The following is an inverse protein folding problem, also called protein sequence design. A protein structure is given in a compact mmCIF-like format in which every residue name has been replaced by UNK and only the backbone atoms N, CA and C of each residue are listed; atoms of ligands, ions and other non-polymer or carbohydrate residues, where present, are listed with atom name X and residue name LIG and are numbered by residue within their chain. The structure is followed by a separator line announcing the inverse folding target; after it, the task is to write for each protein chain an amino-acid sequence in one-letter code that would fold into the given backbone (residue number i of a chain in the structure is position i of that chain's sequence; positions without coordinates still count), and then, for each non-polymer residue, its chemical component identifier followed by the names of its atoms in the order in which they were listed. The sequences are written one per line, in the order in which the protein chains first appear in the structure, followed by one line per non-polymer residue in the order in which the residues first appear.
data_IF_958462983085
#
_entry.id   IF_958462983085
#
_cell.length_a   1.000
_cell.length_b   1.000
_cell.length_c   1.000
_cell.angle_alpha   90.00
_cell.angle_beta   90.00
_cell.angle_gamma   90.00
#
_symmetry.space_group_name_H-M   'P 1'
#
loop_
_entity.id
_entity.type
_entity.pdbx_description
1 polymer ?
#
# COMPACT_ATOMS: atom_id res chain seq x y z
N UNK A 1 -9.80 -17.27 -40.18
CA UNK A 1 -9.87 -16.54 -39.87
C UNK A 1 -10.17 -16.73 -38.03
N UNK A 2 -9.56 -17.43 -37.23
CA UNK A 2 -10.15 -18.32 -35.83
C UNK A 2 -10.47 -16.62 -34.88
N UNK A 3 -11.88 -16.73 -34.53
CA UNK A 3 -12.34 -15.90 -33.25
C UNK A 3 -11.57 -16.36 -32.38
N UNK A 4 -10.89 -15.67 -31.42
CA UNK A 4 -10.67 -15.99 -30.27
C UNK A 4 -11.88 -15.32 -29.45
N UNK A 5 -12.42 -16.31 -28.86
CA UNK A 5 -13.79 -16.13 -27.76
C UNK A 5 -12.99 -15.40 -26.83
N UNK A 6 -14.10 -14.58 -26.18
CA UNK A 6 -13.34 -13.46 -24.64
C UNK A 6 -13.38 -14.64 -23.65
N UNK A 7 -12.47 -14.58 -22.82
CA UNK A 7 -12.36 -15.38 -21.30
C UNK A 7 -13.35 -14.85 -20.58
N UNK A 8 -14.20 -16.00 -20.06
CA UNK A 8 -15.20 -15.61 -18.81
C UNK A 8 -14.72 -14.44 -17.90
N UNK A 9 -14.60 -13.37 -17.46
CA UNK A 9 -14.98 -12.62 -16.13
C UNK A 9 -15.20 -13.81 -14.93
N UNK A 10 -14.16 -13.98 -14.31
CA UNK A 10 -13.75 -14.35 -13.32
C UNK A 10 -14.82 -13.58 -12.43
N UNK A 11 -15.88 -13.79 -11.92
CA UNK A 11 -16.88 -13.51 -10.54
C UNK A 11 -15.77 -13.97 -9.30
N UNK A 12 -15.81 -12.24 -8.55
CA UNK A 12 -14.83 -12.54 -7.15
C UNK A 12 -15.96 -13.34 -6.56
N UNK A 13 -15.34 -14.67 -5.84
CA UNK A 13 -15.92 -15.59 -4.74
C UNK A 13 -16.04 -14.79 -3.66
N UNK A 14 -17.00 -14.06 -3.56
CA UNK A 14 -17.14 -13.34 -2.24
C UNK A 14 -17.36 -14.61 -0.97
N UNK A 15 -16.34 -14.56 0.18
CA UNK A 15 -16.73 -15.56 0.99
C UNK A 15 -18.09 -15.72 1.80
N UNK A 16 -18.39 -17.18 1.16
CA UNK A 16 -19.81 -17.15 2.22
C UNK A 16 -18.98 -17.90 4.04
N UNK A 17 -18.38 -16.86 4.72
CA UNK A 17 -18.50 -17.76 6.00
C UNK A 17 -19.82 -17.16 6.55
N UNK A 18 -20.30 -18.16 6.59
CA UNK A 18 -21.68 -18.68 7.36
C UNK A 18 -21.11 -18.33 8.49
N UNK A 19 -22.04 -17.31 9.38
CA UNK A 19 -21.60 -17.32 10.68
C UNK A 19 -22.46 -18.50 11.28
N UNK A 20 -21.18 -19.87 11.40
CA UNK A 20 -21.29 -21.30 12.33
C UNK A 20 -20.56 -20.41 13.77
N UNK A 21 -20.73 -20.10 14.60
CA UNK A 21 -20.04 -20.33 15.87
C UNK A 21 -19.87 -21.45 15.98
N UNK A 22 -18.56 -22.09 15.73
CA UNK A 22 -18.03 -23.48 16.65
C UNK A 22 -17.16 -22.99 17.80
N UNK A 23 -17.49 -23.63 18.63
CA UNK A 23 -16.96 -23.73 20.19
C UNK A 23 -15.45 -23.37 20.25
N UNK A 24 -14.82 -23.20 19.38
CA UNK A 24 -13.11 -23.67 18.54
C UNK A 24 -12.82 -22.10 18.37
N UNK A 25 -13.72 -21.05 18.06
CA UNK A 25 -13.45 -19.82 17.31
C UNK A 25 -13.53 -18.56 18.30
N UNK A 26 -13.27 -18.65 19.67
CA UNK A 26 -13.60 -17.88 20.75
C UNK A 26 -12.38 -16.73 20.98
N UNK A 27 -11.09 -16.86 20.01
CA UNK A 27 -9.90 -16.20 20.23
C UNK A 27 -9.32 -15.96 18.58
N UNK A 28 -9.95 -16.04 17.85
CA UNK A 28 -9.32 -15.66 16.61
C UNK A 28 -9.67 -14.13 15.93
N UNK A 29 -8.41 -13.55 15.72
CA UNK A 29 -8.72 -12.54 15.22
C UNK A 29 -8.31 -12.78 13.84
N UNK A 30 -9.44 -11.45 12.76
CA UNK A 30 -9.32 -11.41 11.38
C UNK A 30 -8.84 -10.01 10.96
N UNK A 31 -8.06 -10.19 10.15
CA UNK A 31 -7.54 -9.09 9.14
C UNK A 31 -7.78 -9.40 7.86
N UNK A 32 -8.82 -8.55 7.24
CA UNK A 32 -8.86 -8.26 6.23
C UNK A 32 -7.45 -7.38 5.25
N UNK A 33 -7.14 -7.37 4.32
CA UNK A 33 -6.46 -6.35 3.78
C UNK A 33 -7.45 -6.51 2.01
N UNK A 34 -7.35 -5.30 1.26
CA UNK A 34 -7.78 -5.20 0.31
C UNK A 34 -7.44 -3.82 -0.56
N UNK A 35 -7.15 -4.46 -1.96
CA UNK A 35 -6.26 -3.88 -2.99
C UNK A 35 -7.34 -3.09 -4.40
N UNK A 36 -7.25 -2.47 -4.70
CA UNK A 36 -8.25 -1.89 -5.40
C UNK A 36 -7.75 -0.59 -6.52
N UNK A 37 -8.10 -1.13 -7.56
CA UNK A 37 -7.36 -0.10 -8.67
C UNK A 37 -8.60 0.60 -8.86
N UNK A 38 -8.56 2.04 -9.05
CA UNK A 38 -10.03 3.23 -9.27
C UNK A 38 -8.89 4.11 -10.66
N UNK A 39 -10.04 4.26 -10.96
CA UNK A 39 -9.63 6.02 -11.81
C UNK A 39 -8.87 6.66 -10.41
N UNK A 40 -7.30 7.58 -11.54
CA UNK A 40 -6.56 8.01 -10.66
C UNK A 40 -7.05 9.48 -10.14
N UNK A 41 -7.85 9.79 -10.71
CA UNK A 41 -9.07 11.48 -10.54
C UNK A 41 -9.91 10.85 -9.65
N UNK A 42 -10.41 9.82 -9.11
CA UNK A 42 -11.26 9.21 -8.34
C UNK A 42 -10.79 8.95 -6.96
N UNK A 43 -9.09 8.80 -6.59
CA UNK A 43 -9.18 7.91 -5.50
C UNK A 43 -9.12 8.83 -4.21
N UNK A 44 -8.96 10.30 -4.45
CA UNK A 44 -9.82 10.41 -3.12
C UNK A 44 -11.74 10.36 -2.51
N UNK A 45 -12.16 10.46 -3.87
CA UNK A 45 -13.74 10.32 -3.75
C UNK A 45 -13.66 9.42 -3.10
N UNK A 46 -13.45 8.09 -3.52
CA UNK A 46 -13.16 6.76 -2.89
C UNK A 46 -12.54 6.86 -1.59
N UNK A 47 -11.40 7.53 -1.15
CA UNK A 47 -11.26 7.52 0.19
C UNK A 47 -12.53 8.03 0.89
N UNK A 48 -12.94 9.39 0.66
CA UNK A 48 -14.43 9.57 1.43
C UNK A 48 -15.46 8.69 1.52
N UNK A 49 -15.62 8.33 0.27
CA UNK A 49 -16.55 7.07 0.63
C UNK A 49 -16.34 6.66 1.44
N UNK A 50 -15.36 5.95 1.33
CA UNK A 50 -15.07 4.69 2.68
C UNK A 50 -14.82 5.09 4.18
N UNK A 51 -14.31 6.72 4.10
CA UNK A 51 -14.86 7.28 5.38
C UNK A 51 -16.17 7.62 5.67
N UNK A 52 -17.30 7.68 4.55
CA UNK A 52 -18.33 8.14 4.98
C UNK A 52 -18.78 6.54 5.24
N UNK A 53 -18.82 5.45 4.71
CA UNK A 53 -19.55 4.36 5.00
C UNK A 53 -18.71 3.99 6.03
N UNK A 54 -17.64 3.93 7.01
CA UNK A 54 -17.37 3.87 8.29
C UNK A 54 -18.49 4.84 9.22
N UNK A 55 -18.59 6.15 9.13
CA UNK A 55 -18.75 6.97 10.20
C UNK A 55 -20.33 6.88 10.33
N UNK A 56 -21.03 5.78 9.08
CA UNK A 56 -22.44 5.97 8.93
C UNK A 56 -22.72 4.48 9.63
N UNK A 57 -21.83 3.42 9.68
CA UNK A 57 -21.77 2.44 10.01
C UNK A 57 -22.10 2.69 12.15
N UNK A 58 -22.82 1.92 12.52
CA UNK A 58 -22.25 1.53 14.29
C UNK A 58 -21.54 0.94 14.23
N UNK A 59 -20.44 1.32 15.46
CA UNK A 59 -19.54 0.79 16.18
C UNK A 59 -18.25 0.57 14.85
N UNK A 60 -18.25 1.49 13.59
CA UNK A 60 -16.83 1.68 12.92
C UNK A 60 -16.02 2.80 13.87
N UNK A 61 -14.77 1.61 13.49
CA UNK A 61 -13.77 2.75 14.19
C UNK A 61 -12.07 3.11 13.40
N UNK A 62 -12.20 4.26 13.29
CA UNK A 62 -11.01 4.55 11.85
C UNK A 62 -10.09 4.53 12.59
N UNK A 63 -9.07 3.86 12.00
CA UNK A 63 -7.79 3.67 12.75
C UNK A 63 -7.05 4.18 12.49
N UNK A 64 -6.74 4.49 10.85
CA UNK A 64 -6.00 5.80 9.97
C UNK A 64 -6.40 5.72 8.57
N UNK A 65 -6.12 6.76 8.41
CA UNK A 65 -6.39 7.31 7.07
C UNK A 65 -5.22 8.37 5.98
N UNK A 66 -4.87 7.98 4.88
CA UNK A 66 -3.97 8.95 4.78
C UNK A 66 -4.15 8.70 3.18
N UNK A 67 -3.94 9.93 2.25
CA UNK A 67 -3.82 9.88 1.03
C UNK A 67 -2.35 10.56 0.66
N UNK A 68 -1.90 9.80 -0.60
CA UNK A 68 -0.40 10.27 -1.42
C UNK A 68 -0.63 10.50 -2.21
N UNK A 69 0.16 11.63 -3.00
CA UNK A 69 0.72 11.61 -4.71
C UNK A 69 1.96 11.95 -4.72
N UNK A 70 2.05 10.80 -5.71
CA UNK A 70 3.79 10.86 -6.49
C UNK A 70 3.69 11.30 -7.20
N UNK A 71 4.39 11.80 -7.44
CA UNK A 71 5.04 13.08 -8.87
C UNK A 71 6.47 11.66 -9.62
N UNK A 72 5.58 10.80 -10.26
CA UNK A 72 6.35 10.08 -11.84
C UNK A 72 7.24 10.75 -12.83
N UNK A 73 7.15 12.59 -12.41
CA UNK A 73 8.37 12.47 -13.58
C UNK A 73 7.31 13.39 -15.11
N UNK A 74 8.17 14.44 -15.89
CA UNK A 74 6.87 14.82 -16.74
C UNK A 74 5.44 15.14 -16.51
N UNK A 75 5.55 15.52 -15.52
CA UNK A 75 3.95 16.06 -14.99
C UNK A 75 2.91 15.15 -15.34
N UNK A 76 3.39 13.57 -14.79
CA UNK A 76 2.42 12.88 -14.10
C UNK A 76 2.48 12.48 -13.36
N UNK A 77 1.29 12.93 -12.14
CA UNK A 77 1.03 12.15 -10.73
C UNK A 77 0.33 10.98 -10.82
N UNK A 78 0.34 10.17 -10.10
CA UNK A 78 -0.17 9.27 -9.62
C UNK A 78 -0.69 9.04 -8.08
N UNK A 79 -2.14 9.07 -7.65
CA UNK A 79 -3.32 9.08 -6.77
C UNK A 79 -3.16 7.99 -6.01
N UNK A 80 -3.11 7.37 -4.64
CA UNK A 80 -3.13 6.42 -4.18
C UNK A 80 -3.47 6.90 -2.08
N UNK A 81 -4.42 6.08 -2.16
CA UNK A 81 -4.89 6.45 -0.81
C UNK A 81 -5.36 4.54 0.06
N UNK A 82 -4.89 5.47 1.50
CA UNK A 82 -5.09 3.71 1.96
C UNK A 82 -5.69 4.39 3.45
N UNK A 83 -7.23 3.30 3.92
CA UNK A 83 -8.07 3.79 4.86
C UNK A 83 -7.43 2.15 5.60
N UNK A 84 -7.51 2.51 7.14
CA UNK A 84 -7.49 1.36 7.85
C UNK A 84 -9.01 1.50 9.01
N UNK A 85 -9.24 0.78 8.85
CA UNK A 85 -10.70 0.40 9.98
C UNK A 85 -10.62 -0.87 10.83
N UNK A 86 -11.33 -0.59 11.84
CA UNK A 86 -12.37 -1.92 12.70
C UNK A 86 -13.23 -1.55 12.74
N UNK A 87 -14.18 -2.84 12.62
CA UNK A 87 -15.60 -2.78 12.29
C UNK A 87 -15.73 -4.56 13.28
N UNK A 88 -17.39 -4.86 13.87
CA UNK A 88 -17.77 -5.78 14.45
C UNK A 88 -18.18 -6.93 13.15
N UNK A 89 -17.41 -8.34 13.63
CA UNK A 89 -18.03 -9.17 12.63
C UNK A 89 -19.28 -9.01 11.56
N UNK A 90 -19.95 -8.78 12.20
CA UNK A 90 -21.36 -8.50 11.43
C UNK A 90 -21.72 -7.26 10.47
N UNK A 91 -20.50 -6.65 9.81
CA UNK A 91 -20.42 -5.48 9.80
C UNK A 91 -19.02 -5.27 8.52
N UNK A 92 -18.24 -5.93 8.59
CA UNK A 92 -17.20 -5.72 7.48
C UNK A 92 -17.33 -6.45 6.38
N UNK A 93 -18.18 -7.27 5.97
CA UNK A 93 -18.76 -7.57 4.68
C UNK A 93 -19.46 -6.61 3.99
N UNK A 94 -20.53 -5.75 5.01
CA UNK A 94 -20.98 -5.30 4.28
C UNK A 94 -20.12 -3.29 4.10
N UNK A 95 -19.43 -3.55 4.86
CA UNK A 95 -17.91 -2.24 4.36
C UNK A 95 -17.08 -2.72 3.33
N UNK A 96 -16.95 -3.84 3.11
CA UNK A 96 -16.39 -4.13 2.08
C UNK A 96 -17.05 -4.28 0.66
N UNK A 97 -18.09 -4.42 0.84
CA UNK A 97 -19.05 -4.35 -0.05
C UNK A 97 -19.31 -3.03 -0.85
N UNK A 98 -19.21 -2.16 -0.10
CA UNK A 98 -19.39 -0.39 -0.16
C UNK A 98 -18.00 0.03 -0.99
N UNK A 99 -17.08 -0.98 -0.04
CA UNK A 99 -15.89 0.51 -0.78
C UNK A 99 -15.38 -0.09 -1.96
N UNK A 100 -16.14 -1.59 -2.31
CA UNK A 100 -15.85 -1.76 -3.45
C UNK A 100 -16.76 -1.74 -4.93
N UNK A 101 -17.67 -0.82 -4.41
CA UNK A 101 -18.86 -0.52 -5.30
C UNK A 101 -18.41 0.85 -5.92
N UNK A 102 -18.73 1.16 -7.42
CA UNK A 102 -18.81 2.19 -8.13
C UNK A 102 -19.13 3.36 -7.26
N UNK A 103 -18.59 4.97 -7.74
CA UNK A 103 -19.30 5.79 -7.14
C UNK A 103 -20.27 6.09 -8.01
N UNK A 104 -21.38 6.89 -7.23
CA UNK A 104 -22.51 7.58 -8.20
C UNK A 104 -21.63 8.01 -9.47
N UNK A 105 -22.26 7.63 -10.86
CA UNK A 105 -21.85 7.95 -11.94
C UNK A 105 -20.47 7.43 -12.49
N UNK A 106 -19.63 6.18 -12.16
CA UNK A 106 -18.63 5.48 -12.17
C UNK A 106 -19.21 4.17 -13.07
N UNK A 107 -18.53 3.57 -13.91
CA UNK A 107 -18.74 2.41 -14.54
C UNK A 107 -18.01 1.31 -13.39
N UNK A 108 -18.80 -0.09 -13.68
CA UNK A 108 -18.77 -1.03 -12.61
C UNK A 108 -17.15 -1.72 -13.03
N UNK A 109 -16.92 -1.04 -14.20
CA UNK A 109 -15.43 -1.75 -15.13
C UNK A 109 -14.36 -1.22 -14.72
N UNK A 110 -14.44 0.08 -13.98
CA UNK A 110 -13.22 0.69 -13.32
C UNK A 110 -12.66 0.41 -12.07
N UNK A 111 -13.31 -0.03 -11.24
CA UNK A 111 -12.80 -0.76 -10.41
C UNK A 111 -12.57 -2.16 -10.56
N UNK A 112 -11.27 -2.18 -9.92
CA UNK A 112 -10.41 -3.22 -10.47
C UNK A 112 -9.93 -3.77 -8.02
N UNK A 113 -10.77 -4.80 -8.36
CA UNK A 113 -10.22 -5.56 -7.35
C UNK A 113 -8.83 -6.72 -7.71
N UNK A 114 -7.30 -6.09 -7.21
CA UNK A 114 -6.13 -6.41 -7.19
C UNK A 114 -6.12 -8.06 -6.54
N UNK A 115 -5.67 -7.70 -5.18
CA UNK A 115 -6.11 -8.41 -4.16
C UNK A 115 -7.52 -8.08 -2.87
N UNK A 116 -7.39 -9.24 -2.61
CA UNK A 116 -8.36 -9.89 -1.46
C UNK A 116 -7.82 -10.70 -0.47
N UNK A 117 -7.17 -10.48 0.98
CA UNK A 117 -6.40 -11.49 1.81
C UNK A 117 -7.13 -11.34 2.64
N UNK A 118 -7.48 -12.42 3.64
CA UNK A 118 -7.86 -12.66 5.33
C UNK A 118 -6.89 -13.34 5.69
N UNK A 119 -6.00 -12.92 6.68
CA UNK A 119 -5.49 -13.35 7.86
C UNK A 119 -6.13 -13.80 9.17
N UNK A 120 -6.03 -14.66 9.59
CA UNK A 120 -6.50 -15.43 11.09
C UNK A 120 -5.03 -15.72 11.93
N UNK A 121 -5.83 -15.13 12.94
CA UNK A 121 -4.29 -15.78 14.22
C UNK A 121 -5.69 -16.14 15.13
N UNK A 122 -4.76 -17.20 15.54
CA UNK A 122 -5.23 -17.80 17.21
C UNK A 122 -4.76 -16.76 18.09
N UNK A 123 -5.25 -16.32 18.95
CA UNK A 123 -4.69 -15.35 20.37
C UNK A 123 -4.99 -16.38 21.30
N UNK A 124 -5.59 -17.49 21.55
CA UNK A 124 -6.06 -18.28 23.03
C UNK A 124 -4.86 -18.52 23.71
N UNK A 125 -3.75 -18.38 23.40
CA UNK A 125 -2.44 -18.27 24.43
C UNK A 125 -2.09 -17.34 24.74
N UNK A 126 -1.94 -16.29 24.18
CA UNK A 126 -2.01 -15.10 24.36
C UNK A 126 -3.40 -14.57 25.43
N UNK A 127 -4.51 -15.17 25.52
CA UNK A 127 -5.33 -14.70 26.25
C UNK A 127 -5.18 -15.02 27.91
N UNK A 128 -4.86 -16.58 27.48
CA UNK A 128 -4.36 -17.40 28.49
C UNK A 128 -3.20 -16.84 29.41
N UNK A 129 -2.06 -16.46 28.61
CA UNK A 129 -0.95 -16.01 29.29
C UNK A 129 -1.07 -14.88 30.18
N UNK A 130 -1.90 -13.81 29.28
CA UNK A 130 -1.98 -12.72 29.93
C UNK A 130 -3.04 -12.93 31.33
N UNK A 131 -3.79 -13.71 31.46
CA UNK A 131 -5.09 -13.53 32.27
C UNK A 131 -3.79 -14.45 33.75
N UNK A 132 -3.07 -15.06 33.23
CA UNK A 132 -2.40 -16.08 34.24
C UNK A 132 -1.50 -14.92 34.66
N UNK A 133 -0.75 -13.64 34.28
CA UNK A 133 0.03 -12.98 34.58
C UNK A 133 -0.60 -11.63 35.24
N UNK A 134 -2.07 -11.59 35.35
CA UNK A 134 -2.94 -10.54 35.88
C UNK A 134 -2.94 -11.26 37.32
N UNK A 135 -3.50 -13.00 37.03
CA UNK A 135 -3.85 -13.49 38.34
C UNK A 135 -2.48 -13.16 39.37
N UNK A 136 -1.49 -13.75 38.79
CA UNK A 136 -0.23 -14.13 39.68
C UNK A 136 0.01 -12.51 40.35
N UNK A 137 0.35 -10.95 39.60
CA UNK A 137 0.21 -10.10 39.87
C UNK A 137 -0.57 -9.45 40.48
N UNK A 138 -2.05 -9.57 41.07
CA UNK A 138 -2.94 -9.62 42.17
C UNK A 138 -2.64 -9.94 43.19
N UNK A 139 -1.96 -11.50 43.32
CA UNK A 139 -1.76 -12.10 44.40
C UNK A 139 -0.93 -11.74 44.73
N UNK A 140 0.69 -11.15 44.26
CA UNK A 140 1.56 -10.40 44.63
C UNK A 140 1.40 -9.12 45.55
N UNK A 141 0.67 -8.36 44.41
CA UNK A 141 0.27 -7.30 45.32
C UNK A 141 -0.73 -7.45 46.75
N UNK A 142 -1.51 -8.31 46.72
CA UNK A 142 -2.72 -8.62 47.67
C UNK A 142 -1.41 -8.58 48.87
N UNK A 143 -0.44 -9.53 48.60
CA UNK A 143 0.80 -9.93 49.81
C UNK A 143 1.72 -8.90 50.33
N UNK A 144 2.13 -8.00 49.51
CA UNK A 144 2.90 -6.83 49.56
C UNK A 144 1.76 -6.04 50.36
N UNK A 145 0.55 -5.70 50.16
CA UNK A 145 -0.28 -5.37 51.00
C UNK A 145 -0.61 -5.50 52.68
N UNK A 146 -0.53 -6.83 52.61
CA UNK A 146 -0.50 -7.31 54.20
C UNK A 146 1.11 -7.40 54.64
N UNK A 147 1.86 -7.37 53.88
CA UNK A 147 3.65 -7.24 54.71
C UNK A 147 3.34 -5.47 54.83
N UNK A 148 2.72 -4.66 53.84
CA UNK A 148 2.97 -3.41 54.72
C UNK A 148 2.23 -3.15 55.71
N UNK A 149 0.83 -3.84 56.06
CA UNK A 149 0.00 -3.83 57.16
C UNK A 149 1.44 -4.39 58.58
N UNK A 150 1.66 -4.96 58.18
CA UNK A 150 2.52 -5.79 59.21
C UNK A 150 3.58 -4.61 59.61
N UNK A 151 4.18 -4.07 58.89
CA UNK A 151 5.76 -3.72 58.90
C UNK A 151 5.50 -1.95 59.76
N UNK A 152 4.69 -2.15 60.26
CA UNK A 152 4.17 -0.76 61.11
C UNK A 152 4.99 -0.55 62.36
N UNK A 153 6.01 0.50 61.58
CA UNK A 153 7.00 1.02 63.04
C UNK A 153 8.83 0.85 62.12
N UNK A 154 8.84 0.26 60.59
CA UNK A 154 10.26 0.02 60.22
C UNK A 154 10.41 1.22 58.95
N UNK A 155 10.45 2.31 59.18
CA UNK A 155 10.59 3.16 57.87
C UNK A 155 11.13 2.32 56.93
N UNK A 156 12.20 1.96 56.41
CA UNK A 156 12.92 1.32 55.84
C UNK A 156 12.18 0.04 54.81
N UNK A 157 11.65 -0.74 55.57
CA UNK A 157 10.49 -1.82 55.21
C UNK A 157 9.57 -1.08 54.49
N UNK A 158 8.96 -0.31 54.83
CA UNK A 158 8.03 0.21 54.25
C UNK A 158 8.16 1.07 52.90
N UNK A 159 9.26 1.89 52.49
CA UNK A 159 9.99 2.08 51.53
C UNK A 159 10.22 1.55 50.51
N UNK A 160 10.45 0.45 50.87
CA UNK A 160 10.88 -0.88 49.82
C UNK A 160 9.42 -1.54 49.50
N UNK A 161 8.71 -2.00 50.58
CA UNK A 161 7.13 -2.43 50.25
C UNK A 161 6.41 -1.00 48.96
N UNK A 162 6.28 0.09 49.52
CA UNK A 162 5.42 1.17 48.71
C UNK A 162 6.25 1.21 47.18
N UNK A 163 7.59 0.64 46.97
CA UNK A 163 8.39 0.65 45.63
C UNK A 163 7.81 -0.50 44.92
N UNK A 164 7.71 -1.42 45.67
CA UNK A 164 7.19 -2.41 44.90
C UNK A 164 5.95 -3.03 44.59
N UNK A 165 5.05 -1.84 45.32
CA UNK A 165 3.91 -1.82 44.94
C UNK A 165 3.17 -1.03 43.74
N UNK A 166 4.33 0.00 43.85
CA UNK A 166 4.05 1.04 42.92
C UNK A 166 4.62 0.12 41.59
N UNK A 167 5.87 -0.38 41.53
CA UNK A 167 6.51 -1.39 40.10
C UNK A 167 5.08 -2.39 40.04
N UNK A 168 4.75 -3.27 40.90
CA UNK A 168 3.19 -4.12 40.43
C UNK A 168 2.43 -3.28 39.97
N UNK A 169 1.61 -2.38 40.83
CA UNK A 169 0.68 -1.32 40.33
C UNK A 169 1.34 -1.05 38.59
N UNK A 170 2.06 -0.85 38.02
CA UNK A 170 2.20 0.05 36.68
C UNK A 170 2.31 -1.88 35.70
N UNK A 171 2.93 -2.72 36.60
CA UNK A 171 2.91 -4.10 35.72
C UNK A 171 1.31 -4.64 35.51
N UNK A 172 0.46 -4.63 36.25
CA UNK A 172 -0.75 -4.73 36.22
C UNK A 172 -1.44 -4.38 35.55
N UNK A 173 -1.51 -2.61 35.69
CA UNK A 173 -1.69 -1.48 33.90
C UNK A 173 -1.45 -2.04 32.87
N UNK A 174 -0.08 -2.40 32.70
CA UNK A 174 0.20 -2.28 31.54
C UNK A 174 -0.59 -4.06 30.76
N UNK A 175 -0.28 -5.74 32.00
CA UNK A 175 -0.74 -6.35 31.29
C UNK A 175 -2.82 -6.23 31.26
N UNK A 176 -3.41 -5.39 31.75
CA UNK A 176 -4.79 -4.94 31.59
C UNK A 176 -5.15 -4.16 30.44
N UNK A 177 -4.18 -3.51 29.96
CA UNK A 177 -4.22 -2.93 28.35
C UNK A 177 -3.59 -3.91 27.54
N UNK A 178 -2.95 -4.82 27.73
CA UNK A 178 -2.78 -6.04 27.33
C UNK A 178 -4.21 -6.83 26.49
N UNK A 179 -4.35 -7.52 27.62
CA UNK A 179 -5.86 -7.82 28.10
C UNK A 179 -7.04 -7.22 27.41
N UNK A 180 -6.89 -5.70 27.13
CA UNK A 180 -7.78 -5.21 26.67
C UNK A 180 -7.79 -5.08 24.83
N UNK A 181 -6.29 -4.76 24.73
CA UNK A 181 -5.61 -5.15 23.16
C UNK A 181 -6.54 -6.25 22.55
N UNK A 182 -5.89 -7.50 23.28
CA UNK A 182 -6.61 -8.51 22.52
C UNK A 182 -7.86 -9.05 22.59
N UNK A 183 -8.56 -8.09 23.64
CA UNK A 183 -10.41 -8.40 23.35
C UNK A 183 -10.94 -7.96 22.03
N UNK A 184 -9.61 -6.60 22.11
CA UNK A 184 -10.49 -5.45 20.94
C UNK A 184 -10.40 -6.57 19.66
N UNK A 185 -9.20 -7.00 19.76
CA UNK A 185 -8.50 -7.76 18.57
C UNK A 185 -9.81 -8.85 17.93
N UNK A 186 -10.04 -9.93 19.20
CA UNK A 186 -10.92 -10.63 19.34
C UNK A 186 -12.17 -10.26 18.76
N UNK A 187 -13.04 -8.90 19.87
CA UNK A 187 -14.39 -8.37 19.43
C UNK A 187 -14.36 -7.47 18.11
N UNK A 188 -13.31 -7.49 17.12
CA UNK A 188 -13.88 -6.78 15.95
C UNK A 188 -12.57 -6.82 14.84
N UNK A 189 -12.98 -6.95 14.01
CA UNK A 189 -12.29 -7.13 12.36
C UNK A 189 -11.20 -5.88 11.99
N UNK A 190 -10.40 -6.19 11.40
CA UNK A 190 -9.36 -4.58 10.93
C UNK A 190 -9.69 -4.99 9.32
N UNK A 191 -9.66 -4.05 8.51
CA UNK A 191 -10.12 -3.87 7.56
C UNK A 191 -9.50 -2.87 6.58
N UNK A 192 -8.00 -3.05 6.35
CA UNK A 192 -7.29 -2.46 5.34
C UNK A 192 -7.66 -2.22 3.89
N UNK A 193 -7.82 -0.96 3.33
CA UNK A 193 -8.14 -0.37 2.15
C UNK A 193 -7.09 0.20 1.62
N UNK A 194 -6.34 -0.44 0.68
CA UNK A 194 -5.92 0.74 -0.47
C UNK A 194 -6.42 0.70 -1.45
N UNK A 195 -6.45 2.18 -2.33
CA UNK A 195 -6.93 2.48 -3.32
C UNK A 195 -5.60 3.30 -3.96
N UNK A 196 -5.28 2.24 -5.38
CA UNK A 196 -4.23 2.89 -6.25
C UNK A 196 -4.82 3.34 -7.62
N UNK A 197 -4.78 4.48 -7.91
CA UNK A 197 -4.85 5.38 -9.21
C UNK A 197 -4.80 4.61 -10.28
N UNK A 198 -5.37 4.03 -11.33
CA UNK A 198 -5.31 3.54 -12.63
C UNK A 198 -3.91 3.96 -13.50
N UNK A 199 -2.82 4.05 -13.29
CA UNK A 199 -2.38 4.20 -14.45
C UNK A 199 -2.96 4.83 -16.06
N UNK A 200 -3.22 6.18 -15.89
CA UNK A 200 -3.71 6.46 -17.67
C UNK A 200 -2.58 5.34 -18.26
N UNK A 201 -3.07 4.39 -18.85
CA UNK A 201 -2.78 3.71 -19.93
C UNK A 201 -2.58 4.86 -21.17
N UNK A 202 -1.44 5.42 -21.48
CA UNK A 202 -1.77 6.85 -22.60
C UNK A 202 -1.28 5.22 -23.79
N UNK A 203 -2.84 5.52 -24.65
CA UNK A 203 -3.13 4.59 -25.70
C UNK A 203 -1.66 4.07 -25.93
N UNK A 204 -0.77 2.81 -26.56
CA UNK A 204 0.16 3.21 -26.45
C UNK A 204 0.36 3.63 -28.06
N UNK A 205 -0.43 4.18 -29.09
CA UNK A 205 -0.41 5.22 -29.85
C UNK A 205 0.19 6.36 -30.06
N UNK A 206 -0.12 7.11 -28.32
CA UNK A 206 0.04 8.38 -27.93
C UNK A 206 1.31 8.56 -27.68
N UNK A 207 1.97 7.49 -26.86
CA UNK A 207 3.60 6.86 -26.35
C UNK A 207 4.40 6.59 -27.29
N UNK A 208 3.89 6.10 -28.23
CA UNK A 208 4.90 5.97 -29.40
C UNK A 208 5.12 7.40 -30.48
N UNK A 209 3.60 7.97 -30.43
CA UNK A 209 3.74 9.44 -31.12
C UNK A 209 4.98 10.56 -30.15
N UNK A 210 4.56 10.17 -28.91
CA UNK A 210 5.92 11.10 -27.94
C UNK A 210 7.35 10.59 -28.25
N UNK A 211 7.59 9.23 -28.49
CA UNK A 211 9.00 8.48 -28.35
C UNK A 211 9.46 8.66 -29.98
N UNK A 212 8.63 8.76 -30.98
CA UNK A 212 9.02 8.82 -31.70
C UNK A 212 9.35 10.29 -32.37
N UNK A 213 8.64 11.55 -31.83
CA UNK A 213 8.73 13.08 -31.93
C UNK A 213 9.99 13.18 -31.33
N UNK A 214 10.42 12.59 -29.99
CA UNK A 214 11.87 12.91 -29.39
C UNK A 214 12.90 11.99 -30.09
N UNK A 215 12.62 11.07 -31.05
CA UNK A 215 14.06 10.23 -31.78
C UNK A 215 13.89 11.02 -33.29
N UNK A 216 12.80 11.93 -33.51
CA UNK A 216 12.52 12.55 -35.31
C UNK A 216 13.45 13.49 -34.30
N UNK A 217 12.91 14.63 -33.62
CA UNK A 217 14.15 15.85 -33.07
C UNK A 217 15.70 15.29 -33.06
N UNK A 218 15.71 14.45 -32.32
CA UNK A 218 17.48 14.06 -32.04
C UNK A 218 18.17 13.67 -33.46
N UNK A 219 17.65 13.07 -34.13
CA UNK A 219 18.32 12.59 -35.28
C UNK A 219 18.09 13.54 -36.45
N UNK A 220 17.23 14.85 -36.04
CA UNK A 220 17.53 15.95 -36.86
C UNK A 220 18.26 16.86 -36.92
N UNK A 221 18.57 16.89 -35.45
CA UNK A 221 19.97 17.48 -35.12
C UNK A 221 21.52 17.31 -35.21
N UNK A 222 21.12 15.62 -35.76
CA UNK A 222 22.53 14.96 -36.13
C UNK A 222 22.44 14.93 -37.11
N UNK A 223 21.33 15.02 -37.95
CA UNK A 223 21.39 15.11 -39.34
C UNK A 223 21.57 17.37 -39.86
N UNK A 224 21.52 17.94 -38.67
CA UNK A 224 22.11 19.08 -38.83
C UNK A 224 23.51 19.74 -38.70
N UNK A 225 23.86 18.56 -37.82
CA UNK A 225 24.85 19.18 -37.17
C UNK A 225 26.30 18.26 -38.52
N UNK A 226 25.41 17.15 -39.25
CA UNK A 226 26.84 16.43 -40.39
C UNK A 226 26.64 17.31 -41.78
N UNK A 227 25.44 17.93 -41.46
CA UNK A 227 25.77 19.09 -42.90
C UNK A 227 26.70 20.14 -42.68
N UNK A 228 26.52 20.74 -41.42
CA UNK A 228 27.61 21.50 -40.85
C UNK A 228 28.68 21.11 -40.82
N UNK A 229 29.21 19.87 -40.73
CA UNK A 229 30.67 19.17 -41.24
C UNK A 229 31.01 18.95 -42.45
N UNK A 230 29.75 18.36 -42.93
CA UNK A 230 30.03 18.59 -44.75
C UNK A 230 30.49 19.59 -45.52
N UNK A 231 29.76 21.34 -45.39
CA UNK A 231 30.06 22.40 -45.79
C UNK A 231 31.88 22.47 -45.17
N UNK A 232 32.33 22.41 -44.13
CA UNK A 232 33.32 22.35 -43.48
C UNK A 232 34.77 21.58 -44.50
N UNK A 233 33.93 20.86 -44.53
CA UNK A 233 35.29 19.14 -45.51
C UNK A 233 34.96 19.38 -46.99
N UNK A 234 33.57 20.15 -47.49
CA UNK A 234 33.29 20.16 -48.73
C UNK A 234 34.84 20.93 -49.98
N UNK A 235 35.11 21.98 -49.38
CA UNK A 235 36.25 22.56 -50.72
C UNK A 235 37.28 21.61 -50.10
N UNK A 236 37.74 20.99 -49.37
CA UNK A 236 39.05 20.21 -48.79
C UNK A 236 39.25 19.06 -49.90
N UNK A 237 37.65 18.49 -50.13
CA UNK A 237 37.57 17.47 -50.57
C UNK A 237 37.58 17.52 -51.85
N UNK A 238 37.07 19.08 -52.29
CA UNK A 238 36.80 19.47 -53.61
C UNK A 238 38.18 19.88 -54.61
N UNK A 239 39.27 20.58 -53.17
CA UNK A 239 40.83 20.69 -53.86
C UNK A 239 41.26 19.19 -53.80
N UNK A 240 41.31 18.04 -52.84
CA UNK A 240 41.82 16.76 -53.53
C UNK A 240 41.47 16.07 -54.72
N UNK A 241 40.10 16.54 -54.88
CA UNK A 241 39.64 15.60 -56.45
C UNK A 241 40.50 16.60 -57.66
N UNK A 242 40.48 17.94 -57.93
CA UNK A 242 40.79 18.69 -58.44
C UNK A 242 42.29 18.26 -58.45
N UNK A 243 43.27 18.09 -57.40
CA UNK A 243 44.54 17.67 -57.54
C UNK A 243 44.50 16.32 -58.15
N UNK A 244 43.78 15.27 -57.74
CA UNK A 244 43.61 13.78 -58.48
C UNK A 244 43.40 13.82 -59.92
N UNK A 245 42.48 14.73 -60.22
CA UNK A 245 42.42 14.63 -62.02
C UNK A 245 43.43 15.37 -62.68
N UNK A 246 44.03 16.70 -62.05
CA UNK A 246 44.94 17.27 -62.79
C UNK A 246 46.30 16.12 -62.63
N UNK A 247 46.49 15.38 -61.60
CA UNK A 247 47.85 14.16 -61.89
C UNK A 247 47.35 13.13 -62.70
N UNK A 248 46.11 12.89 -62.68
CA UNK A 248 45.64 11.62 -63.91
C UNK A 248 45.43 12.88 -65.47
N UNK A 249 45.59 13.90 -65.16
CA UNK A 249 45.49 14.32 -66.56
C UNK A 249 47.11 14.60 -67.57
N UNK A 250 47.60 14.53 -66.25
CA UNK A 250 49.27 14.93 -66.49
C UNK A 250 49.91 13.62 -66.33
N UNK A 251 49.38 12.59 -66.35
CA UNK A 251 50.12 10.82 -66.97
C UNK A 251 50.84 10.50 -66.17
N UNK A 252 50.87 11.37 -64.80
CA UNK A 252 51.66 10.25 -63.58
C UNK A 252 51.44 9.18 -62.95
N UNK A 253 50.19 8.39 -63.48
CA UNK A 253 50.06 7.33 -63.52
C UNK A 253 50.64 6.11 -64.18
N UNK A 254 51.04 6.31 -65.39
CA UNK A 254 51.79 5.75 -66.29
C UNK A 254 53.27 5.53 -66.21
N UNK A 255 53.09 4.85 -65.26
CA UNK A 255 54.80 4.03 -65.40
C UNK A 255 54.31 2.58 -65.19
N UNK A 256 54.73 1.85 -66.30
CA UNK A 256 55.13 0.65 -66.10
C UNK A 256 54.18 -0.29 -66.21
#
# INVERSE_FOLDING_TARGET
MAVVAPAPAMSPRFFKHGVSQRAGQAFMAYEHRLDLTVPDHLVGAHLDAARSACTAAVSCELVSSNENTEELGQGVSQHSARIAVRLPHDRVEAFIKAVSSPLPGEESRNIVTRAATTSETDLQNDVIDVDRRLAQMTAYRDRLEALEAQSAGRTDDLIKVAKELSEVQSSLEDAQKEKNGLSRRIDTERVDVSFEGARATSTPVRQRWNESTQIFMETLGDVWFFLIQAVVWAPLVLVALLLVRRAIRKGWFRRD
#
